data_IF_622195312757
#
_entry.id   IF_622195312757
#
_cell.length_a   1.000
_cell.length_b   1.000
_cell.length_c   1.000
_cell.angle_alpha   90.00
_cell.angle_beta   90.00
_cell.angle_gamma   90.00
#
_symmetry.space_group_name_H-M   'P 1'
#
loop_
_entity.id
_entity.type
_entity.pdbx_description
1 polymer ?
#
# COMPACT_ATOMS: atom_id res chain seq x y z
N UNK A 1 -29.40 -29.62 -52.36
CA UNK A 1 -29.09 -30.21 -50.55
C UNK A 1 -30.06 -29.32 -50.21
N UNK A 2 -31.27 -29.76 -49.08
CA UNK A 2 -31.70 -29.22 -48.88
C UNK A 2 -31.44 -28.08 -47.27
N UNK A 3 -31.92 -26.85 -48.05
CA UNK A 3 -31.12 -25.76 -47.12
C UNK A 3 -31.43 -25.84 -45.60
N UNK A 4 -32.57 -26.10 -45.32
CA UNK A 4 -32.99 -26.16 -44.08
C UNK A 4 -32.41 -27.39 -43.21
N UNK A 5 -31.95 -28.40 -44.02
CA UNK A 5 -31.70 -29.83 -43.20
C UNK A 5 -30.08 -29.56 -43.16
N UNK A 6 -29.37 -29.08 -44.00
CA UNK A 6 -27.94 -28.26 -43.77
C UNK A 6 -27.51 -27.52 -42.57
N UNK A 7 -29.07 -26.46 -42.45
CA UNK A 7 -28.69 -25.65 -41.00
C UNK A 7 -28.95 -26.64 -39.88
N UNK A 8 -29.91 -27.20 -39.73
CA UNK A 8 -30.05 -28.18 -38.67
C UNK A 8 -29.28 -29.05 -38.21
N UNK A 9 -28.54 -29.66 -39.32
CA UNK A 9 -27.27 -30.93 -38.99
C UNK A 9 -26.25 -29.84 -38.34
N UNK A 10 -25.86 -28.91 -39.70
CA UNK A 10 -24.55 -28.03 -38.42
C UNK A 10 -24.81 -27.04 -37.56
N UNK A 11 -26.29 -26.53 -37.06
CA UNK A 11 -26.76 -26.36 -35.74
C UNK A 11 -26.35 -27.32 -34.69
N UNK A 12 -27.14 -28.58 -34.89
CA UNK A 12 -26.95 -29.55 -34.08
C UNK A 12 -25.69 -30.12 -33.33
N UNK A 13 -24.85 -30.23 -34.30
CA UNK A 13 -23.32 -30.18 -34.39
C UNK A 13 -22.70 -29.41 -33.59
N UNK A 14 -22.87 -27.73 -33.59
CA UNK A 14 -21.99 -26.94 -33.09
C UNK A 14 -22.20 -26.87 -31.82
N UNK A 15 -23.97 -27.32 -31.42
CA UNK A 15 -24.39 -26.59 -30.38
C UNK A 15 -24.75 -28.13 -29.55
N UNK A 16 -23.90 -28.73 -29.49
CA UNK A 16 -23.72 -30.19 -29.26
C UNK A 16 -26.02 -30.65 -28.73
N UNK A 17 -26.86 -30.74 -29.56
CA UNK A 17 -28.23 -31.00 -29.30
C UNK A 17 -28.68 -30.35 -28.06
N UNK A 18 -28.45 -29.15 -27.65
CA UNK A 18 -28.77 -28.45 -26.68
C UNK A 18 -30.32 -27.57 -27.25
N UNK A 19 -30.77 -27.18 -28.30
CA UNK A 19 -32.01 -26.53 -29.05
C UNK A 19 -32.86 -27.94 -29.82
N UNK A 20 -33.74 -27.40 -29.78
CA UNK A 20 -35.23 -28.28 -30.70
C UNK A 20 -35.20 -27.46 -31.57
N UNK A 21 -35.01 -27.73 -32.98
CA UNK A 21 -35.11 -26.93 -34.45
C UNK A 21 -36.85 -27.42 -35.16
N UNK A 22 -37.59 -28.28 -34.14
CA UNK A 22 -38.90 -28.84 -34.95
C UNK A 22 -39.70 -27.15 -35.57
N UNK A 23 -39.70 -26.30 -34.78
CA UNK A 23 -40.04 -25.00 -35.78
C UNK A 23 -39.58 -24.28 -36.44
N UNK A 24 -38.38 -24.55 -36.60
CA UNK A 24 -37.77 -24.01 -37.47
C UNK A 24 -38.16 -24.16 -39.16
N UNK A 25 -37.99 -22.63 -39.75
CA UNK A 25 -38.63 -22.45 -41.42
C UNK A 25 -37.31 -21.70 -41.77
N UNK A 26 -36.67 -22.06 -42.61
CA UNK A 26 -35.34 -21.49 -43.51
C UNK A 26 -35.85 -21.13 -44.75
N UNK A 27 -35.36 -19.55 -44.46
CA UNK A 27 -35.92 -18.88 -45.69
C UNK A 27 -33.96 -18.22 -46.10
N UNK A 28 -33.60 -17.80 -45.42
CA UNK A 28 -32.02 -17.26 -45.57
C UNK A 28 -30.82 -17.39 -44.11
N UNK A 29 -29.93 -16.94 -44.27
CA UNK A 29 -28.89 -16.96 -43.27
C UNK A 29 -29.35 -15.79 -42.19
N UNK A 30 -29.73 -14.98 -43.18
CA UNK A 30 -30.66 -13.38 -41.93
C UNK A 30 -31.73 -13.53 -41.30
N UNK A 31 -32.78 -13.80 -42.16
CA UNK A 31 -34.24 -14.13 -41.31
C UNK A 31 -33.79 -14.61 -40.27
N UNK A 32 -34.89 -13.89 -39.54
CA UNK A 32 -34.46 -15.24 -37.86
C UNK A 32 -35.30 -16.44 -38.04
N UNK A 33 -35.07 -17.36 -37.19
CA UNK A 33 -36.05 -18.53 -37.17
C UNK A 33 -36.33 -18.97 -35.78
N UNK A 34 -37.24 -19.33 -35.51
CA UNK A 34 -37.98 -19.98 -33.86
C UNK A 34 -36.85 -20.85 -33.63
N UNK A 35 -35.88 -21.01 -32.79
CA UNK A 35 -35.26 -22.10 -31.93
C UNK A 35 -35.68 -22.41 -30.68
N UNK A 36 -35.61 -23.48 -30.51
CA UNK A 36 -36.01 -24.17 -29.48
C UNK A 36 -35.21 -24.28 -28.02
N UNK A 37 -34.81 -23.32 -27.24
CA UNK A 37 -33.97 -24.23 -25.67
C UNK A 37 -34.38 -25.45 -25.02
N UNK A 38 -33.89 -25.82 -25.05
CA UNK A 38 -34.54 -27.31 -23.87
C UNK A 38 -34.81 -27.19 -22.80
N UNK A 39 -33.49 -25.76 -22.04
CA UNK A 39 -34.26 -24.96 -20.65
C UNK A 39 -35.27 -23.83 -20.57
N UNK A 40 -35.12 -23.23 -21.56
CA UNK A 40 -35.44 -21.46 -21.07
C UNK A 40 -36.76 -21.38 -22.56
N UNK A 41 -36.85 -22.42 -23.35
CA UNK A 41 -37.99 -22.48 -24.25
C UNK A 41 -37.62 -22.13 -25.71
N UNK A 42 -38.63 -21.97 -26.53
CA UNK A 42 -38.63 -20.79 -27.51
C UNK A 42 -37.34 -19.43 -27.74
N UNK A 43 -36.63 -19.24 -28.75
CA UNK A 43 -36.27 -17.66 -29.11
C UNK A 43 -35.85 -17.67 -30.39
N UNK A 44 -36.65 -16.17 -31.06
CA UNK A 44 -35.45 -16.17 -32.71
C UNK A 44 -34.08 -15.73 -32.62
N UNK A 45 -33.20 -16.04 -33.60
CA UNK A 45 -32.42 -15.69 -33.81
C UNK A 45 -32.12 -16.21 -35.47
N UNK A 46 -31.18 -15.59 -36.03
CA UNK A 46 -30.98 -15.67 -37.52
C UNK A 46 -29.87 -16.68 -37.24
N UNK A 47 -30.34 -17.94 -38.75
CA UNK A 47 -29.42 -19.24 -39.04
C UNK A 47 -27.67 -18.81 -38.78
N UNK A 48 -27.06 -17.51 -39.17
CA UNK A 48 -26.03 -16.80 -39.60
C UNK A 48 -25.07 -16.83 -37.55
N UNK A 49 -26.17 -16.36 -37.18
CA UNK A 49 -25.77 -15.95 -35.59
C UNK A 49 -25.62 -17.34 -34.96
N UNK A 50 -26.59 -17.68 -35.11
CA UNK A 50 -26.68 -18.91 -34.54
C UNK A 50 -25.69 -19.56 -34.63
N UNK A 51 -25.05 -20.44 -35.73
CA UNK A 51 -24.36 -20.91 -36.59
C UNK A 51 -22.60 -20.16 -36.52
N UNK A 52 -22.69 -19.45 -37.47
CA UNK A 52 -21.10 -18.87 -37.69
C UNK A 52 -20.70 -17.84 -36.42
N UNK A 53 -21.25 -17.31 -35.77
CA UNK A 53 -21.21 -16.93 -34.49
C UNK A 53 -21.30 -17.32 -33.38
N UNK A 54 -21.79 -18.93 -33.15
CA UNK A 54 -21.75 -19.84 -32.36
C UNK A 54 -22.85 -19.17 -31.16
N UNK A 55 -23.79 -18.29 -31.77
CA UNK A 55 -24.91 -17.42 -30.22
C UNK A 55 -25.94 -18.55 -29.87
N UNK A 56 -26.10 -18.25 -28.42
CA UNK A 56 -26.71 -19.42 -27.62
C UNK A 56 -28.43 -19.27 -27.80
N UNK A 57 -28.53 -19.93 -27.10
CA UNK A 57 -29.62 -18.77 -25.98
C UNK A 57 -29.43 -17.65 -24.80
N UNK A 58 -30.33 -16.69 -24.91
CA UNK A 58 -29.63 -15.29 -24.38
C UNK A 58 -30.04 -15.21 -22.96
N UNK A 59 -30.82 -16.13 -22.33
CA UNK A 59 -31.35 -16.83 -21.07
C UNK A 59 -30.08 -17.64 -20.68
N UNK A 60 -29.04 -18.60 -21.57
CA UNK A 60 -28.74 -19.20 -20.70
C UNK A 60 -27.30 -18.65 -21.18
N UNK A 61 -27.16 -17.66 -21.79
CA UNK A 61 -25.69 -16.81 -21.39
C UNK A 61 -25.96 -16.25 -20.47
N UNK A 62 -26.78 -15.23 -20.32
CA UNK A 62 -27.39 -14.21 -19.21
C UNK A 62 -26.03 -15.40 -18.03
N UNK A 63 -27.38 -16.50 -17.68
CA UNK A 63 -26.92 -17.16 -16.24
C UNK A 63 -25.44 -17.62 -16.34
N UNK A 64 -24.75 -17.89 -17.52
CA UNK A 64 -23.67 -18.04 -17.56
C UNK A 64 -22.66 -17.03 -17.33
N UNK A 65 -22.94 -15.56 -17.47
CA UNK A 65 -22.45 -14.81 -17.25
C UNK A 65 -22.57 -14.57 -15.66
N UNK A 66 -24.02 -14.43 -15.37
CA UNK A 66 -24.02 -14.27 -13.55
C UNK A 66 -23.11 -15.26 -13.04
N UNK A 67 -22.66 -16.33 -12.90
CA UNK A 67 -21.94 -17.44 -12.13
C UNK A 67 -20.93 -16.90 -12.64
N UNK A 68 -20.23 -16.64 -13.90
CA UNK A 68 -18.79 -15.97 -14.15
C UNK A 68 -18.49 -14.84 -13.26
N UNK A 69 -19.27 -14.25 -13.16
CA UNK A 69 -19.11 -12.86 -12.36
C UNK A 69 -19.16 -12.92 -10.62
N UNK A 70 -20.30 -13.81 -10.32
CA UNK A 70 -20.30 -14.34 -8.87
C UNK A 70 -19.06 -14.60 -8.22
N UNK A 71 -18.33 -15.62 -9.19
CA UNK A 71 -17.17 -16.20 -8.51
C UNK A 71 -15.54 -15.39 -9.22
N UNK A 72 -15.84 -13.92 -9.59
CA UNK A 72 -14.81 -13.06 -9.83
C UNK A 72 -14.50 -12.31 -8.80
N UNK A 73 -15.10 -12.18 -7.68
CA UNK A 73 -14.88 -11.72 -6.54
C UNK A 73 -13.69 -12.59 -5.78
N UNK A 74 -12.78 -11.30 -5.81
CA UNK A 74 -11.73 -12.01 -4.62
C UNK A 74 -12.26 -11.96 -3.45
N UNK A 75 -12.20 -13.34 -2.22
CA UNK A 75 -12.69 -13.61 -0.94
C UNK A 75 -11.55 -11.96 0.06
N UNK A 76 -11.78 -12.24 1.16
CA UNK A 76 -10.92 -11.03 2.12
C UNK A 76 -9.62 -12.23 1.99
N UNK A 77 -9.39 -13.50 2.31
CA UNK A 77 -8.35 -14.11 2.93
C UNK A 77 -7.35 -13.64 1.12
N UNK A 78 -8.04 -14.20 -0.01
CA UNK A 78 -7.16 -13.72 -1.45
C UNK A 78 -6.90 -12.10 -1.48
N UNK A 79 -7.55 -11.41 -1.13
CA UNK A 79 -7.30 -9.85 -0.93
C UNK A 79 -6.04 -9.58 0.12
N UNK A 80 -6.22 -10.28 1.31
CA UNK A 80 -4.93 -10.44 2.29
C UNK A 80 -3.52 -10.70 1.87
N UNK A 81 -3.54 -12.08 1.48
CA UNK A 81 -2.07 -12.99 0.52
C UNK A 81 -1.67 -11.88 -0.34
N UNK A 82 -2.43 -11.33 -1.52
CA UNK A 82 -1.93 -10.31 -1.73
C UNK A 82 -1.35 -9.09 -1.85
N UNK A 83 -2.43 -7.88 -0.50
CA UNK A 83 -1.78 -7.56 -0.37
C UNK A 83 -0.85 -7.44 0.54
N UNK A 84 -0.57 -8.69 1.39
CA UNK A 84 0.86 -8.92 2.01
C UNK A 84 1.61 -8.98 1.31
N UNK A 85 2.00 -9.59 -0.05
CA UNK A 85 2.69 -9.59 -1.22
C UNK A 85 2.88 -7.85 -1.64
N UNK A 86 2.51 -7.01 -1.58
CA UNK A 86 2.59 -5.57 -2.10
C UNK A 86 3.52 -4.86 -1.38
N UNK A 87 2.66 -5.13 -0.05
CA UNK A 87 3.12 -4.63 1.33
C UNK A 87 3.85 -5.30 2.25
N UNK A 88 4.38 -5.84 1.91
CA UNK A 88 5.81 -7.01 2.75
C UNK A 88 4.90 -7.24 3.88
N UNK A 89 3.61 -7.69 4.60
CA UNK A 89 3.20 -7.61 5.53
C UNK A 89 2.99 -6.74 6.51
N UNK A 90 3.08 -5.63 5.83
CA UNK A 90 3.33 -4.40 6.96
C UNK A 90 1.60 -3.48 7.27
N UNK A 91 0.66 -4.17 6.92
CA UNK A 91 -0.78 -3.54 7.46
C UNK A 91 -1.67 -4.89 8.40
N UNK A 92 -2.36 -4.78 9.15
CA UNK A 92 -3.35 -5.38 9.73
C UNK A 92 -4.68 -5.25 9.06
N UNK A 93 -5.48 -6.47 8.83
CA UNK A 93 -6.57 -6.52 8.44
C UNK A 93 -7.45 -7.49 9.24
N UNK A 94 -7.13 -7.79 10.56
CA UNK A 94 -8.03 -9.08 11.05
C UNK A 94 -9.64 -8.08 11.44
N UNK A 95 -9.83 -6.40 11.36
CA UNK A 95 -10.80 -5.80 11.45
C UNK A 95 -11.55 -5.28 10.01
N UNK A 96 -10.79 -5.94 8.72
CA UNK A 96 -11.58 -5.07 7.68
C UNK A 96 -12.61 -5.96 7.17
N UNK A 97 -13.52 -5.22 6.52
CA UNK A 97 -14.78 -5.85 5.92
C UNK A 97 -14.35 -5.59 4.56
N UNK A 98 -13.95 -6.74 3.63
CA UNK A 98 -13.92 -6.97 2.20
C UNK A 98 -15.26 -6.88 1.44
N UNK A 99 -15.36 -6.34 0.74
CA UNK A 99 -17.23 -6.70 0.15
C UNK A 99 -16.25 -7.05 -1.26
N UNK A 100 -15.74 -6.06 -2.32
CA UNK A 100 -15.06 -6.24 -3.72
C UNK A 100 -14.44 -5.19 -4.01
N UNK A 101 -13.68 -5.40 -4.96
CA UNK A 101 -12.51 -4.89 -5.51
C UNK A 101 -12.50 -3.53 -5.69
N UNK A 102 -13.92 -2.97 -6.15
CA UNK A 102 -14.37 -1.45 -6.14
C UNK A 102 -15.47 -0.55 -4.86
N UNK A 103 -15.01 -1.74 -3.53
CA UNK A 103 -15.69 -0.92 -2.91
C UNK A 103 -14.52 -0.53 -1.28
N UNK A 104 -15.05 0.97 -0.59
CA UNK A 104 -13.73 1.07 0.49
C UNK A 104 -13.58 0.00 0.77
N UNK A 105 -12.63 -0.31 1.57
CA UNK A 105 -11.95 -1.24 2.67
C UNK A 105 -11.23 -0.67 4.13
N UNK A 106 -11.67 -0.73 5.28
CA UNK A 106 -10.82 -0.10 6.01
C UNK A 106 -9.35 -1.45 6.24
N UNK A 107 -8.34 -0.57 6.65
CA UNK A 107 -7.05 -1.17 7.26
C UNK A 107 -6.35 -0.44 8.12
N UNK A 108 -5.65 -1.29 8.86
CA UNK A 108 -4.80 -1.05 9.83
C UNK A 108 -3.47 -0.62 9.64
N UNK A 109 -2.91 0.66 9.78
CA UNK A 109 -1.26 0.81 9.89
C UNK A 109 -0.99 0.55 11.11
N UNK A 110 0.19 -0.08 11.81
CA UNK A 110 1.06 -0.18 13.18
C UNK A 110 0.92 1.09 13.51
N UNK A 111 1.85 1.91 12.47
CA UNK A 111 2.32 3.25 13.15
C UNK A 111 1.15 4.15 13.75
N UNK A 112 -0.12 4.44 12.87
CA UNK A 112 -0.90 5.55 12.32
C UNK A 112 -2.24 5.02 12.67
N UNK A 113 -2.64 3.97 13.05
CA UNK A 113 -3.82 3.01 12.98
C UNK A 113 -4.67 3.30 11.93
N UNK A 114 -6.16 3.52 12.04
CA UNK A 114 -7.27 2.99 10.82
C UNK A 114 -7.01 3.72 10.06
N UNK A 115 -7.17 3.39 8.74
CA UNK A 115 -7.33 4.22 7.50
C UNK A 115 -8.36 3.74 6.50
N UNK A 116 -8.88 4.40 5.89
CA UNK A 116 -9.99 4.07 4.54
C UNK A 116 -9.38 4.19 3.18
N UNK A 117 -9.03 2.86 2.38
CA UNK A 117 -8.92 2.97 1.24
C UNK A 117 -10.68 3.20 0.16
N UNK A 118 -10.26 4.29 -0.54
CA UNK A 118 -12.03 4.34 -1.24
C UNK A 118 -12.28 3.22 -2.17
N UNK A 119 -11.09 2.44 -2.75
CA UNK A 119 -11.70 1.09 -3.25
C UNK A 119 -10.11 0.28 -3.13
N UNK A 120 -10.45 -1.16 -2.61
CA UNK A 120 -9.48 -1.75 -2.16
C UNK A 120 -8.65 -2.50 -3.19
N UNK A 121 -8.96 -2.71 -4.42
CA UNK A 121 -7.91 -2.86 -5.80
C UNK A 121 -6.83 -1.72 -5.99
N UNK A 122 -7.04 -0.26 -5.29
CA UNK A 122 -5.70 0.71 -5.28
C UNK A 122 -4.89 -0.06 -4.28
N UNK A 123 -5.11 -0.85 -3.47
CA UNK A 123 -4.28 -0.75 -2.26
C UNK A 123 -3.13 -1.74 -2.97
N UNK A 124 -3.61 -3.24 -3.76
CA UNK A 124 -3.03 -3.78 -4.43
C UNK A 124 -2.43 -3.52 -5.57
N UNK A 125 -3.00 -2.77 -6.64
CA UNK A 125 -2.78 -2.83 -8.02
C UNK A 125 -2.10 -1.13 -8.02
N UNK A 126 -2.16 -0.51 -7.20
CA UNK A 126 -1.66 1.15 -6.92
C UNK A 126 -0.03 1.22 -5.83
N UNK A 127 -0.23 -0.14 -5.22
CA UNK A 127 0.58 0.15 -3.78
C UNK A 127 0.33 0.95 -3.11
N UNK A 128 -1.06 1.46 -3.30
CA UNK A 128 -1.52 2.56 -1.98
C UNK A 128 -1.25 2.60 -0.83
N UNK A 129 -0.40 3.30 -0.16
CA UNK A 129 -0.40 3.05 1.44
C UNK A 129 -0.63 4.16 2.38
N UNK A 130 -0.70 3.22 3.68
CA UNK A 130 -1.12 4.55 4.63
C UNK A 130 -0.64 6.03 4.13
N UNK A 131 -1.96 6.81 4.23
CA UNK A 131 -1.50 8.50 3.40
C UNK A 131 -0.46 8.90 4.73
N UNK A 132 -0.73 8.59 5.87
CA UNK A 132 0.27 9.32 7.13
C UNK A 132 1.42 8.78 6.90
N UNK A 133 1.61 7.46 6.44
CA UNK A 133 3.59 6.74 5.92
C UNK A 133 3.96 7.53 4.73
N UNK A 134 2.81 7.90 3.99
CA UNK A 134 3.44 8.50 2.68
C UNK A 134 3.60 9.87 2.17
N UNK A 135 2.65 11.04 3.96
CA UNK A 135 2.89 12.31 3.42
C UNK A 135 4.36 12.34 4.12
N UNK A 136 5.28 12.69 2.89
CA UNK A 136 6.95 13.25 3.57
C UNK A 136 7.29 14.03 4.73
N UNK A 137 6.35 13.94 5.82
CA UNK A 137 6.77 14.34 6.68
C UNK A 137 8.38 14.35 7.42
N UNK A 138 8.92 15.52 7.23
CA UNK A 138 10.87 15.54 7.80
C UNK A 138 10.64 14.47 9.01
N UNK A 139 11.68 13.80 8.79
CA UNK A 139 11.76 12.63 9.85
C UNK A 139 11.65 13.60 11.77
N UNK A 140 11.89 14.29 11.58
CA UNK A 140 11.57 15.81 12.62
C UNK A 140 9.92 15.95 13.14
N UNK A 141 9.32 15.85 11.75
CA UNK A 141 7.78 16.24 12.75
C UNK A 141 7.17 14.51 12.88
N UNK A 142 7.87 13.39 12.64
CA UNK A 142 7.73 12.03 13.35
C UNK A 142 8.19 12.07 14.53
N UNK A 143 9.08 12.65 14.85
CA UNK A 143 9.68 12.63 16.35
C UNK A 143 8.72 13.65 17.35
N UNK A 144 8.79 14.64 16.15
CA UNK A 144 7.64 15.65 17.57
C UNK A 144 6.16 15.05 18.10
N UNK A 145 5.84 14.28 17.04
CA UNK A 145 4.37 13.62 17.38
C UNK A 145 4.69 12.43 18.29
N UNK A 146 5.73 11.76 18.15
CA UNK A 146 6.47 10.78 18.89
C UNK A 146 6.23 11.35 20.22
N UNK A 147 7.19 12.32 20.72
CA UNK A 147 7.55 12.86 21.75
C UNK A 147 5.95 13.74 22.73
N UNK A 148 5.24 14.24 21.57
CA UNK A 148 3.73 14.96 22.26
C UNK A 148 3.12 13.27 22.31
N UNK A 149 2.87 12.38 21.80
CA UNK A 149 2.47 11.10 22.13
C UNK A 149 2.31 10.50 23.53
N UNK A 150 3.77 11.15 23.91
CA UNK A 150 4.52 10.15 25.37
C UNK A 150 4.19 11.32 26.33
N UNK A 151 3.87 12.54 25.90
CA UNK A 151 4.25 13.44 27.18
C UNK A 151 5.16 13.68 26.80
N UNK A 152 6.42 13.79 26.32
CA UNK A 152 8.02 13.93 26.95
C UNK A 152 7.70 15.50 26.29
N UNK A 153 9.25 16.25 27.09
CA UNK A 153 9.09 17.94 26.97
C UNK A 153 10.50 17.88 26.40
N UNK A 154 10.32 18.69 25.51
CA UNK A 154 11.58 18.83 24.03
C UNK A 154 11.42 20.46 23.80
N UNK A 155 13.07 20.85 23.78
CA UNK A 155 13.21 21.91 23.17
C UNK A 155 13.90 21.53 21.38
N UNK A 156 13.12 22.26 20.35
CA UNK A 156 13.77 22.24 19.28
C UNK A 156 15.02 22.75 18.54
N UNK A 157 16.00 22.68 17.58
CA UNK A 157 16.73 23.52 17.30
C UNK A 157 17.71 24.07 18.28
N UNK A 158 17.74 23.32 19.41
CA UNK A 158 19.06 23.55 20.33
C UNK A 158 20.25 23.80 20.31
N UNK A 159 20.79 25.07 20.53
CA UNK A 159 21.89 25.71 20.29
C UNK A 159 22.64 25.77 21.75
N UNK A 160 23.91 25.22 22.19
CA UNK A 160 24.36 25.38 22.85
C UNK A 160 26.20 26.80 22.65
N UNK A 161 26.02 28.01 22.97
CA UNK A 161 27.01 28.77 22.85
C UNK A 161 28.27 28.59 22.63
N UNK A 162 28.39 27.56 23.28
CA UNK A 162 30.06 26.69 23.24
C UNK A 162 30.48 25.48 22.16
N UNK A 163 29.50 25.18 21.66
CA UNK A 163 29.34 23.92 20.73
C UNK A 163 29.42 24.89 19.12
N UNK A 164 30.83 25.48 18.74
CA UNK A 164 31.30 26.23 17.38
C UNK A 164 31.95 25.32 16.89
N UNK A 165 31.69 25.97 15.45
CA UNK A 165 32.62 24.72 14.20
C UNK A 165 33.98 25.84 13.77
N UNK A 166 35.06 25.07 14.26
CA UNK A 166 36.19 25.59 14.45
C UNK A 166 36.69 26.56 13.10
N UNK A 167 36.17 26.37 11.76
CA UNK A 167 36.08 26.77 10.46
C UNK A 167 35.36 27.79 10.36
N UNK A 168 34.20 28.23 11.14
CA UNK A 168 32.95 29.34 10.69
C UNK A 168 32.94 29.67 12.08
N UNK A 169 33.19 29.65 13.20
CA UNK A 169 32.84 30.05 14.33
C UNK A 169 31.19 30.26 14.52
N UNK A 170 30.44 29.08 13.41
CA UNK A 170 28.98 29.11 13.74
C UNK A 170 28.80 28.51 15.19
N UNK A 171 27.74 28.72 15.65
CA UNK A 171 27.03 27.66 16.96
C UNK A 171 26.22 26.76 15.88
N UNK A 172 26.70 25.48 16.33
CA UNK A 172 25.96 24.18 15.64
C UNK A 172 24.26 24.00 16.33
N UNK A 173 23.88 23.49 15.96
CA UNK A 173 22.35 23.47 16.28
C UNK A 173 22.24 21.64 16.29
N UNK A 174 21.14 21.40 17.33
CA UNK A 174 20.86 20.00 17.47
C UNK A 174 19.27 20.01 17.50
N UNK A 175 18.70 19.17 16.26
CA UNK A 175 17.36 18.86 16.19
C UNK A 175 16.27 18.53 17.11
N UNK A 176 16.89 18.38 18.55
CA UNK A 176 15.86 17.67 19.28
C UNK A 176 16.70 17.97 21.09
N UNK A 177 16.50 18.47 21.95
CA UNK A 177 16.85 18.44 23.16
C UNK A 177 15.33 18.11 23.95
N UNK A 178 16.18 16.87 25.21
CA UNK A 178 15.12 15.74 26.15
C UNK A 178 15.82 17.01 27.16
N UNK A 179 15.43 17.91 28.09
CA UNK A 179 15.92 18.09 29.57
C UNK A 179 15.88 17.46 30.15
N UNK A 180 14.44 16.59 30.47
CA UNK A 180 14.26 16.10 31.60
C UNK A 180 15.18 14.74 31.21
N UNK A 181 15.40 14.36 30.55
CA UNK A 181 16.77 12.84 29.66
C UNK A 181 17.91 13.21 29.37
N UNK A 182 18.35 14.92 29.67
CA UNK A 182 19.41 15.03 29.40
C UNK A 182 19.91 14.65 27.95
N UNK A 183 19.16 14.72 27.25
CA UNK A 183 19.68 13.63 26.08
C UNK A 183 19.11 14.41 24.80
N UNK A 184 20.09 14.84 23.24
CA UNK A 184 20.02 15.13 22.57
C UNK A 184 19.79 14.42 21.23
N UNK A 185 18.89 14.75 20.28
CA UNK A 185 18.48 13.88 19.24
C UNK A 185 19.10 14.34 18.15
N UNK A 186 19.64 14.05 16.80
CA UNK A 186 19.78 14.07 15.82
C UNK A 186 19.29 13.05 14.47
N UNK A 187 19.04 13.57 13.28
CA UNK A 187 17.58 12.72 12.53
C UNK A 187 18.74 12.79 11.19
N UNK A 188 19.61 11.74 11.20
CA UNK A 188 20.11 11.73 9.87
C UNK A 188 19.70 11.53 8.44
N UNK A 189 19.12 12.67 7.53
CA UNK A 189 18.29 11.81 6.48
C UNK A 189 19.09 11.37 5.06
N UNK A 190 18.49 10.84 4.56
CA UNK A 190 18.85 10.67 3.50
C UNK A 190 20.84 11.08 2.68
N UNK A 191 20.72 12.12 2.75
CA UNK A 191 21.98 12.75 2.68
C UNK A 191 23.17 12.47 3.43
N UNK A 192 23.11 11.51 4.10
CA UNK A 192 24.15 11.21 4.62
C UNK A 192 24.54 9.89 4.57
N UNK A 193 23.65 9.10 3.01
CA UNK A 193 23.90 7.65 3.08
C UNK A 193 24.13 7.34 1.83
N UNK A 194 24.26 8.25 0.89
CA UNK A 194 24.44 8.33 -0.97
C UNK A 194 25.88 8.85 -0.89
N UNK A 195 26.65 8.35 -0.99
CA UNK A 195 28.21 8.64 -1.52
C UNK A 195 27.94 8.92 -2.87
N UNK A 196 27.46 10.28 -3.27
CA UNK A 196 27.41 10.78 -4.85
C UNK A 196 28.64 10.65 -5.52
N UNK A 197 28.66 9.26 -5.80
CA UNK A 197 29.31 8.67 -7.01
C UNK A 197 28.32 9.45 -8.34
N UNK A 198 28.58 10.32 -8.73
CA UNK A 198 29.02 11.42 -9.92
C UNK A 198 29.01 12.67 -9.12
N UNK A 199 29.70 12.61 -9.33
CA UNK A 199 31.16 14.63 -9.76
C UNK A 199 29.88 15.77 -8.78
N UNK A 200 31.19 16.28 -8.01
CA UNK A 200 31.56 17.70 -7.29
C UNK A 200 31.53 17.13 -5.67
N UNK A 201 32.72 16.25 -5.77
CA UNK A 201 33.63 15.89 -3.96
C UNK A 201 34.10 17.47 -3.59
N UNK A 202 33.16 18.41 -3.64
CA UNK A 202 33.74 19.69 -2.34
C UNK A 202 33.16 20.04 -0.96
N UNK A 203 33.94 20.23 -0.63
CA UNK A 203 34.07 21.28 1.09
C UNK A 203 32.52 20.67 1.85
N UNK A 204 31.53 20.38 1.33
CA UNK A 204 30.12 20.33 2.09
C UNK A 204 30.25 18.96 2.92
N UNK A 205 30.75 17.82 2.33
CA UNK A 205 30.48 16.40 3.14
C UNK A 205 31.79 15.94 3.94
N UNK A 206 32.82 16.72 3.49
CA UNK A 206 34.07 17.16 5.00
C UNK A 206 33.42 17.61 6.17
N UNK A 207 32.89 19.50 5.55
CA UNK A 207 32.08 19.83 6.65
C UNK A 207 30.93 19.03 7.90
N UNK A 208 30.21 18.23 7.13
CA UNK A 208 29.43 17.54 7.53
C UNK A 208 29.94 16.43 8.40
N UNK A 209 30.98 16.00 8.34
CA UNK A 209 31.67 14.72 9.30
C UNK A 209 32.69 15.89 10.44
N UNK A 210 32.84 16.97 9.84
CA UNK A 210 33.35 17.69 10.65
C UNK A 210 32.75 17.78 11.83
N UNK A 211 31.59 18.40 11.15
CA UNK A 211 30.44 18.99 12.60
C UNK A 211 30.28 17.90 13.21
N UNK A 212 29.61 16.69 12.86
CA UNK A 212 29.31 15.34 13.17
C UNK A 212 30.11 15.08 14.64
N UNK A 213 31.42 15.09 14.06
CA UNK A 213 32.68 14.83 15.03
C UNK A 213 32.77 15.74 16.21
N UNK A 214 32.26 17.08 15.83
CA UNK A 214 31.98 18.04 16.99
C UNK A 214 31.14 18.00 17.61
N UNK A 215 30.06 17.56 17.26
CA UNK A 215 28.92 17.42 18.10
C UNK A 215 28.90 16.75 18.68
N UNK A 216 29.29 15.39 18.72
CA UNK A 216 29.92 14.11 19.21
C UNK A 216 30.88 14.31 20.54
N UNK A 217 32.11 14.85 20.39
CA UNK A 217 32.62 15.60 21.35
C UNK A 217 31.92 16.28 22.13
N UNK A 218 31.23 16.97 21.72
CA UNK A 218 30.53 18.46 22.50
C UNK A 218 29.69 17.39 23.87
N UNK A 219 29.01 16.31 23.46
CA UNK A 219 28.10 15.65 24.25
C UNK A 219 28.50 15.00 25.33
N UNK A 220 29.52 14.03 24.66
CA UNK A 220 30.50 13.41 25.38
C UNK A 220 31.26 14.17 26.73
N UNK A 221 32.30 15.00 26.23
CA UNK A 221 32.50 16.62 27.54
C UNK A 221 31.75 17.09 27.89
N UNK A 222 30.30 17.08 28.16
CA UNK A 222 29.07 17.61 28.70
C UNK A 222 28.49 16.79 29.36
N UNK A 223 28.59 15.47 29.24
CA UNK A 223 27.59 14.07 29.69
C UNK A 223 26.75 14.27 29.34
N UNK A 224 26.36 15.05 27.81
CA UNK A 224 24.84 14.58 27.37
C UNK A 224 24.39 13.70 26.84
N UNK A 225 23.19 12.83 26.82
CA UNK A 225 23.29 11.66 25.74
C UNK A 225 23.07 12.27 24.42
N UNK A 226 23.82 11.68 23.32
CA UNK A 226 23.58 12.11 21.88
C UNK A 226 23.27 10.71 21.02
N UNK A 227 21.73 11.11 21.03
CA UNK A 227 21.09 9.68 20.34
C UNK A 227 21.22 10.21 18.64
N UNK A 228 21.74 9.36 17.89
CA UNK A 228 21.55 9.60 16.08
C UNK A 228 20.91 8.67 15.78
N UNK A 229 19.47 9.61 14.78
CA UNK A 229 18.98 8.26 14.13
C UNK A 229 18.34 8.43 12.45
N UNK A 230 18.83 7.24 12.09
CA UNK A 230 19.34 7.34 10.60
C UNK A 230 17.69 7.68 9.90
N UNK A 231 17.14 7.98 8.82
CA UNK A 231 16.31 8.34 8.19
C UNK A 231 15.97 6.47 7.49
N UNK A 232 16.77 5.64 7.75
CA UNK A 232 16.25 3.95 7.29
C UNK A 232 15.88 3.59 8.74
N UNK A 233 15.83 3.84 9.92
CA UNK A 233 15.28 3.59 10.99
C UNK A 233 13.92 4.17 11.10
N UNK A 234 13.10 4.99 10.79
CA UNK A 234 12.05 5.45 11.19
C UNK A 234 11.01 4.45 11.12
N UNK A 235 10.68 3.21 10.88
CA UNK A 235 9.99 2.14 11.29
C UNK A 235 10.37 1.79 13.05
N UNK A 236 11.73 2.08 13.45
CA UNK A 236 12.31 1.63 15.04
C UNK A 236 12.03 3.18 16.07
N UNK A 237 11.78 3.98 15.30
CA UNK A 237 11.94 5.47 15.76
C UNK A 237 11.58 5.08 17.14
N UNK A 238 10.47 4.85 17.62
CA UNK A 238 9.52 4.11 18.82
C UNK A 238 10.35 3.75 19.85
N UNK A 239 11.34 2.31 19.49
CA UNK A 239 11.93 1.76 20.32
C UNK A 239 12.74 2.57 20.49
N UNK A 240 13.77 3.29 19.47
CA UNK A 240 14.72 3.55 19.93
C UNK A 240 15.18 5.22 20.56
N UNK A 241 14.20 5.49 20.54
CA UNK A 241 13.70 7.00 21.41
C UNK A 241 13.27 6.17 22.88
N UNK A 242 12.49 5.18 23.11
CA UNK A 242 11.92 5.19 24.42
C UNK A 242 12.95 3.95 25.15
N UNK A 243 13.53 3.29 24.37
CA UNK A 243 14.39 2.52 25.44
C UNK A 243 15.35 2.89 26.23
N UNK A 244 15.78 4.12 25.24
CA UNK A 244 17.22 5.33 25.93
C UNK A 244 16.27 6.07 27.44
N UNK A 245 14.90 6.61 26.90
CA UNK A 245 14.14 7.57 28.08
C UNK A 245 14.21 6.42 29.32
N UNK A 246 13.31 5.18 29.01
CA UNK A 246 13.09 4.14 29.74
C UNK A 246 13.84 3.77 30.61
N UNK A 247 15.10 3.65 30.37
CA UNK A 247 16.02 2.83 31.41
C UNK A 247 16.88 4.23 32.17
N UNK A 248 16.34 5.40 32.18
CA UNK A 248 16.35 6.67 33.28
C UNK A 248 15.81 6.25 34.06
N UNK A 249 14.00 6.28 33.82
CA UNK A 249 12.91 6.07 34.99
C UNK A 249 13.23 5.13 36.01
N UNK A 250 13.52 3.68 35.33
CA UNK A 250 14.34 2.66 36.03
C UNK A 250 15.14 2.76 36.96
N UNK A 251 16.62 3.83 36.72
CA UNK A 251 17.17 3.89 37.18
C UNK A 251 16.85 5.44 38.46
N UNK A 252 15.80 6.00 38.45
CA UNK A 252 15.35 6.91 39.32
C UNK A 252 14.57 5.74 40.59
N UNK A 253 13.91 5.37 40.09
CA UNK A 253 12.83 4.11 41.80
C UNK A 253 13.71 3.35 42.25
N UNK A 254 15.42 3.16 42.23
CA UNK A 254 16.35 2.49 42.89
C UNK A 254 16.89 3.61 43.48
N UNK A 255 16.47 4.71 44.28
CA UNK A 255 17.07 5.99 44.67
C UNK A 255 15.93 6.81 45.61
N UNK A 256 15.17 5.40 45.87
CA UNK A 256 14.29 6.15 47.44
C UNK A 256 14.61 5.25 48.38
#
# INVERSE_FOLDING_TARGET
MDRQKHFIDLATKLHNSRYDYTKVIYHNAQTKVEIGCLIHGSFFQSPNNHTSKKQGCPLCEKEAKIIRNKNRGLTLAEFVEKANQVHSNKYDYSQSVYICSNKPISITCPDHGEFIVGRAEKHILTGQQCPSCNVGSSGEELIKRLLDKHNIVYEVQKKFNDCRSPLTNRILSFDFYLPDYNTLIEFDGEHHFKPVKLFHVGDKFERMIMHDAIKTAYASQTGIILIRIPYTRIQHLENDILCQVRDHDDCHDRKK
#
